data_IF_197438306765
#
_entry.id   IF_197438306765
#
_cell.length_a   1.000
_cell.length_b   1.000
_cell.length_c   1.000
_cell.angle_alpha   90.00
_cell.angle_beta   90.00
_cell.angle_gamma   90.00
#
_symmetry.space_group_name_H-M   'P 1'
#
loop_
_entity.id
_entity.type
_entity.pdbx_description
1 polymer ?
#
# COMPACT_ATOMS: atom_id res chain seq x y z
N UNK A 1 26.16 -8.85 -2.00
CA UNK A 1 25.05 -8.65 -3.11
C UNK A 1 24.18 -10.04 -2.83
N UNK A 2 23.01 -10.65 -1.45
CA UNK A 2 22.31 -10.93 -1.83
C UNK A 2 21.60 -12.00 -2.95
N UNK A 3 21.67 -13.20 -3.07
CA UNK A 3 21.23 -14.38 -4.35
C UNK A 3 19.83 -15.01 -4.06
N UNK A 4 18.81 -14.53 -4.18
CA UNK A 4 17.70 -15.74 -4.15
C UNK A 4 18.03 -17.25 -4.22
N UNK A 5 19.03 -17.45 -4.65
CA UNK A 5 19.36 -19.02 -4.87
C UNK A 5 20.18 -19.38 -3.66
N UNK A 6 20.56 -18.44 -2.90
CA UNK A 6 21.30 -18.58 -1.30
C UNK A 6 20.00 -19.37 -0.08
N UNK A 7 19.51 -18.85 -0.74
CA UNK A 7 17.76 -18.91 0.35
C UNK A 7 17.64 -20.36 1.33
N UNK A 8 17.13 -20.55 2.45
CA UNK A 8 17.42 -22.18 2.63
C UNK A 8 15.97 -21.93 2.79
N UNK A 9 15.49 -21.35 3.24
CA UNK A 9 14.09 -21.54 3.32
C UNK A 9 12.87 -20.52 3.46
N UNK A 10 11.72 -20.07 3.12
CA UNK A 10 10.78 -19.48 3.46
C UNK A 10 9.59 -20.43 4.64
N UNK A 11 9.77 -19.47 5.95
CA UNK A 11 8.54 -19.87 6.36
C UNK A 11 8.00 -19.31 7.50
N UNK A 12 6.89 -19.47 8.38
CA UNK A 12 5.93 -18.77 9.03
C UNK A 12 7.08 -17.93 10.02
N UNK A 13 6.87 -16.68 10.59
CA UNK A 13 7.90 -16.20 11.53
C UNK A 13 7.92 -17.15 12.77
N UNK A 14 8.65 -16.90 13.13
CA UNK A 14 9.27 -17.63 15.10
C UNK A 14 9.34 -16.53 15.74
N UNK A 15 8.30 -16.50 17.08
CA UNK A 15 8.32 -15.46 17.92
C UNK A 15 7.53 -14.24 17.55
N UNK A 16 6.73 -13.78 16.68
CA UNK A 16 6.26 -13.10 15.79
C UNK A 16 5.24 -13.23 14.55
N UNK A 17 4.42 -12.52 14.18
CA UNK A 17 3.31 -12.43 12.78
C UNK A 17 4.27 -12.57 11.73
N UNK A 18 3.76 -13.28 10.82
CA UNK A 18 4.24 -13.33 9.56
C UNK A 18 5.37 -14.30 9.18
N UNK A 19 5.84 -13.69 7.75
CA UNK A 19 6.90 -14.82 7.15
C UNK A 19 8.33 -14.37 7.40
N UNK A 20 9.38 -15.11 7.27
CA UNK A 20 10.59 -15.42 7.44
C UNK A 20 11.09 -15.97 5.86
N UNK A 21 12.53 -15.05 5.23
CA UNK A 21 12.90 -15.45 4.04
C UNK A 21 14.23 -16.03 4.71
N UNK A 22 14.50 -17.18 5.16
CA UNK A 22 16.15 -17.22 5.59
C UNK A 22 16.95 -17.59 4.20
N UNK A 23 18.57 -16.67 4.68
CA UNK A 23 19.66 -16.88 3.80
C UNK A 23 20.57 -17.79 5.07
N UNK A 24 21.73 -18.05 4.21
CA UNK A 24 22.66 -18.65 5.12
C UNK A 24 23.53 -17.68 6.02
N UNK A 25 23.90 -18.44 6.96
CA UNK A 25 24.46 -17.73 8.13
C UNK A 25 23.12 -16.64 9.26
N UNK A 26 22.10 -17.40 9.28
CA UNK A 26 20.92 -16.83 10.18
C UNK A 26 20.55 -15.41 9.64
N UNK A 27 21.06 -15.18 8.08
CA UNK A 27 20.50 -13.39 7.88
C UNK A 27 19.12 -13.91 7.71
N UNK A 28 17.86 -13.68 8.07
CA UNK A 28 16.69 -13.06 7.75
C UNK A 28 15.94 -12.13 7.79
N UNK A 29 15.31 -12.07 6.65
CA UNK A 29 14.50 -11.09 5.92
C UNK A 29 12.86 -11.17 6.70
N UNK A 30 12.60 -10.37 7.23
CA UNK A 30 10.95 -10.89 7.91
C UNK A 30 9.85 -9.85 7.37
N UNK A 31 8.95 -10.53 6.99
CA UNK A 31 7.81 -9.83 6.03
C UNK A 31 6.08 -10.35 6.82
N UNK A 32 5.38 -8.99 6.79
CA UNK A 32 3.96 -9.50 7.88
C UNK A 32 3.32 -10.01 6.92
N UNK A 33 3.18 -9.28 5.74
CA UNK A 33 2.62 -9.91 4.20
C UNK A 33 2.89 -10.67 3.84
N UNK A 34 1.85 -12.14 3.50
CA UNK A 34 2.60 -12.98 2.30
C UNK A 34 2.91 -12.54 1.00
N UNK A 35 1.77 -11.47 0.58
CA UNK A 35 1.56 -11.41 -0.98
C UNK A 35 2.82 -10.19 -1.34
N UNK A 36 3.77 -10.11 -0.31
CA UNK A 36 5.17 -8.81 -0.50
C UNK A 36 6.12 -10.13 -1.08
N UNK A 37 6.12 -11.03 -0.09
CA UNK A 37 7.38 -12.14 -0.77
C UNK A 37 7.67 -11.91 -2.06
N UNK A 38 6.77 -12.25 -3.06
CA UNK A 38 7.55 -12.54 -4.50
C UNK A 38 7.58 -11.32 -5.17
N UNK A 39 7.08 -9.66 -4.52
CA UNK A 39 7.61 -8.96 -4.96
C UNK A 39 9.25 -8.47 -4.62
N UNK A 40 9.47 -8.74 -3.47
CA UNK A 40 10.83 -8.91 -3.11
C UNK A 40 11.66 -10.26 -3.26
N UNK A 41 11.64 -10.69 -4.15
CA UNK A 41 11.99 -11.93 -4.74
C UNK A 41 12.66 -11.43 -6.12
N UNK A 42 11.69 -11.13 -6.89
CA UNK A 42 11.77 -10.64 -7.78
C UNK A 42 12.89 -9.25 -7.85
N UNK A 43 12.78 -8.75 -6.70
CA UNK A 43 13.70 -7.27 -6.66
C UNK A 43 14.96 -7.87 -6.26
N UNK A 44 14.97 -8.64 -5.38
CA UNK A 44 16.32 -9.48 -5.03
C UNK A 44 16.92 -9.83 -6.34
N UNK A 45 16.47 -11.01 -7.79
CA UNK A 45 17.02 -11.23 -8.58
C UNK A 45 17.24 -10.57 -9.24
N UNK A 46 16.82 -9.73 -9.69
CA UNK A 46 16.64 -9.24 -11.11
C UNK A 46 17.07 -7.14 -10.81
N UNK A 47 17.03 -6.90 -9.65
CA UNK A 47 17.09 -5.65 -9.49
C UNK A 47 16.32 -3.95 -9.65
N UNK A 48 15.23 -4.57 -10.86
CA UNK A 48 14.07 -3.33 -11.62
C UNK A 48 13.19 -4.78 -11.20
N UNK A 49 11.78 -4.01 -11.11
CA UNK A 49 10.55 -5.04 -11.17
C UNK A 49 9.27 -4.55 -11.45
N UNK A 50 7.91 -4.59 -11.80
CA UNK A 50 7.19 -4.32 -12.13
C UNK A 50 5.81 -4.77 -12.22
N UNK A 51 4.33 -4.91 -11.98
CA UNK A 51 3.08 -5.05 -12.66
C UNK A 51 3.08 -6.40 -13.04
N UNK A 52 4.04 -5.84 -14.25
CA UNK A 52 4.28 -6.84 -15.50
C UNK A 52 4.97 -8.25 -15.33
N UNK A 53 5.53 -8.13 -14.22
CA UNK A 53 6.10 -9.48 -13.39
C UNK A 53 5.52 -10.08 -12.55
N UNK A 54 4.48 -9.63 -12.30
CA UNK A 54 3.45 -10.72 -11.55
C UNK A 54 1.67 -10.81 -11.92
N UNK A 55 1.97 -10.35 -13.93
CA UNK A 55 0.90 -10.84 -14.66
C UNK A 55 1.14 -12.57 -14.68
N UNK A 56 -0.41 -12.87 -15.55
CA UNK A 56 -0.36 -14.29 -15.93
C UNK A 56 0.57 -14.56 -16.82
N UNK A 57 1.40 -15.79 -17.05
CA UNK A 57 2.23 -16.21 -17.78
C UNK A 57 3.74 -15.22 -17.60
N UNK A 58 4.26 -14.87 -16.71
CA UNK A 58 5.35 -13.90 -16.32
C UNK A 58 6.01 -15.13 -16.40
N UNK A 59 7.55 -14.98 -17.32
CA UNK A 59 8.59 -16.28 -17.21
C UNK A 59 9.63 -15.44 -16.14
N UNK A 60 9.66 -14.61 -15.39
CA UNK A 60 10.57 -14.14 -14.31
C UNK A 60 9.91 -14.98 -12.97
N UNK A 61 8.32 -14.94 -13.21
CA UNK A 61 7.62 -15.14 -11.60
C UNK A 61 7.98 -16.91 -12.07
N UNK A 62 7.85 -17.26 -12.94
CA UNK A 62 7.81 -18.93 -12.89
C UNK A 62 9.51 -19.17 -12.84
N UNK A 63 10.32 -18.90 -13.15
CA UNK A 63 11.90 -18.77 -12.87
C UNK A 63 11.95 -18.33 -11.37
N UNK A 64 11.55 -17.63 -10.63
CA UNK A 64 12.01 -17.26 -9.21
C UNK A 64 10.81 -18.33 -8.49
N UNK A 65 9.41 -19.44 -9.21
CA UNK A 65 9.17 -20.36 -8.35
C UNK A 65 10.22 -21.32 -8.36
N UNK A 66 10.69 -21.87 -9.75
CA UNK A 66 11.15 -22.76 -10.11
C UNK A 66 12.61 -22.31 -9.37
N UNK A 67 13.24 -21.80 -8.86
CA UNK A 67 14.35 -21.93 -8.14
C UNK A 67 14.24 -21.90 -7.03
N UNK A 68 13.62 -21.64 -6.20
CA UNK A 68 12.85 -21.68 -4.84
C UNK A 68 11.55 -23.33 -4.47
N UNK A 69 11.75 -23.62 -5.94
CA UNK A 69 11.09 -25.15 -5.63
C UNK A 69 11.41 -26.16 -4.65
N UNK A 70 10.14 -26.24 -3.57
CA UNK A 70 10.87 -27.22 -2.11
C UNK A 70 11.48 -25.86 -1.03
N UNK A 71 11.93 -24.74 -1.05
CA UNK A 71 11.86 -23.93 -0.38
C UNK A 71 10.79 -23.35 0.70
N UNK A 72 9.57 -23.54 0.50
CA UNK A 72 8.33 -22.68 0.53
C UNK A 72 7.48 -23.27 0.17
N UNK A 73 6.17 -23.18 1.12
CA UNK A 73 4.62 -23.26 0.85
C UNK A 73 4.01 -22.80 -0.37
N UNK A 74 4.32 -23.69 -1.31
CA UNK A 74 3.59 -23.63 -2.54
C UNK A 74 2.24 -22.52 -2.68
N UNK A 75 0.99 -22.74 -1.67
CA UNK A 75 0.19 -21.74 -1.33
C UNK A 75 0.67 -20.36 -1.11
N UNK A 76 2.03 -19.91 -0.92
CA UNK A 76 2.20 -18.75 -0.42
C UNK A 76 2.23 -17.93 -1.99
N UNK A 77 2.84 -18.18 -2.80
CA UNK A 77 3.46 -17.79 -4.40
C UNK A 77 2.13 -17.56 -5.23
N UNK A 78 1.57 -16.98 -5.62
CA UNK A 78 0.15 -17.24 -6.85
C UNK A 78 0.71 -17.54 -8.19
N UNK A 79 0.48 -17.83 -9.13
CA UNK A 79 0.49 -17.85 -10.20
C UNK A 79 0.10 -16.77 -11.48
N UNK A 80 -0.91 -15.69 -10.72
CA UNK A 80 -0.55 -14.26 -10.71
C UNK A 80 -1.31 -13.57 -10.12
N UNK A 81 -1.16 -12.46 -9.71
CA UNK A 81 -2.24 -11.73 -9.15
C UNK A 81 -2.83 -10.29 -10.00
N UNK A 82 -4.05 -9.84 -8.93
CA UNK A 82 -5.60 -9.38 -9.97
C UNK A 82 -5.37 -8.15 -9.64
N UNK A 83 -4.56 -7.77 -8.82
CA UNK A 83 -3.62 -6.46 -8.50
C UNK A 83 -2.42 -6.66 -8.37
N UNK A 84 -1.73 -6.88 -9.24
CA UNK A 84 -0.25 -6.86 -9.59
C UNK A 84 0.44 -5.66 -9.14
N UNK A 85 0.11 -4.46 -8.65
CA UNK A 85 0.73 -3.24 -8.29
C UNK A 85 1.21 -3.68 -6.58
N UNK A 86 -0.17 -4.45 -5.93
CA UNK A 86 -0.03 -4.04 -4.85
C UNK A 86 0.76 -5.03 -3.79
N UNK A 87 1.65 -6.14 -4.32
CA UNK A 87 2.48 -7.01 -3.54
C UNK A 87 3.97 -5.52 -3.94
N UNK A 88 3.93 -4.84 -4.74
CA UNK A 88 5.19 -4.17 -4.67
C UNK A 88 4.98 -2.61 -3.27
N UNK A 89 3.78 -2.28 -3.76
CA UNK A 89 3.15 -0.91 -2.81
C UNK A 89 3.06 -1.19 -1.54
N UNK A 90 2.94 -2.27 -0.87
CA UNK A 90 2.74 -2.83 0.23
C UNK A 90 4.21 -3.05 0.20
N UNK A 91 4.88 -3.76 -0.34
CA UNK A 91 6.63 -4.05 -0.05
C UNK A 91 7.13 -2.25 0.58
N UNK A 92 6.60 -2.10 0.14
CA UNK A 92 7.12 -0.08 0.30
C UNK A 92 6.77 0.32 1.23
N UNK A 93 4.97 0.47 1.28
CA UNK A 93 4.71 1.49 2.33
C UNK A 93 4.25 0.51 3.40
N UNK A 94 4.07 -0.58 3.55
CA UNK A 94 3.29 -1.27 4.76
C UNK A 94 4.78 -2.32 5.35
N UNK A 95 5.48 -2.72 4.56
CA UNK A 95 6.59 -3.66 4.98
C UNK A 95 7.90 -2.32 5.14
N UNK A 96 7.73 -1.21 4.90
CA UNK A 96 8.45 -0.36 5.39
C UNK A 96 10.22 -0.42 4.80
N UNK A 97 10.01 -1.02 3.31
CA UNK A 97 11.30 -1.24 2.33
C UNK A 97 11.43 0.32 1.94
N UNK A 98 11.37 1.10 2.36
CA UNK A 98 11.42 2.76 1.98
C UNK A 98 12.87 3.26 0.88
N UNK A 99 13.57 2.41 0.64
CA UNK A 99 15.13 2.39 -0.29
C UNK A 99 14.43 1.54 -1.34
N UNK A 100 13.31 0.68 -1.31
CA UNK A 100 12.61 0.07 -2.77
C UNK A 100 11.88 1.06 -3.47
N UNK A 101 12.69 2.10 -3.78
CA UNK A 101 12.02 3.04 -4.96
C UNK A 101 11.23 2.83 -6.43
N UNK A 102 10.22 3.25 -6.22
CA UNK A 102 9.52 3.76 -7.75
C UNK A 102 10.56 4.39 -8.52
N UNK A 103 10.70 3.53 -9.86
CA UNK A 103 11.22 4.51 -10.78
C UNK A 103 10.79 5.94 -11.02
N UNK A 104 12.18 6.70 -11.21
CA UNK A 104 11.19 8.01 -12.06
C UNK A 104 10.85 7.96 -12.76
N UNK A 105 11.00 6.54 -13.98
CA UNK A 105 10.66 6.57 -15.34
C UNK A 105 9.43 5.00 -15.27
N UNK A 106 8.13 5.53 -15.34
CA UNK A 106 7.36 4.23 -15.92
C UNK A 106 7.30 3.82 -16.99
N UNK A 107 8.37 2.52 -17.30
CA UNK A 107 8.40 1.77 -18.67
C UNK A 107 6.48 1.40 -18.97
N UNK A 108 6.24 1.58 -20.04
CA UNK A 108 4.88 1.74 -21.05
C UNK A 108 3.88 1.47 -19.64
N UNK A 109 3.78 2.88 -19.12
CA UNK A 109 2.77 2.97 -17.82
C UNK A 109 2.70 2.18 -16.72
N UNK A 110 3.72 1.49 -16.71
CA UNK A 110 3.52 0.36 -15.37
C UNK A 110 4.54 1.18 -14.13
N UNK A 111 4.08 1.37 -13.23
CA UNK A 111 4.77 1.25 -12.10
C UNK A 111 6.20 0.57 -11.66
N UNK A 112 7.44 0.84 -12.33
CA UNK A 112 8.71 0.15 -12.05
C UNK A 112 9.11 0.62 -10.39
N UNK A 113 9.47 -0.54 -10.06
CA UNK A 113 10.15 -0.92 -8.54
C UNK A 113 12.04 -0.86 -9.10
N UNK A 114 13.05 -0.52 -7.75
CA UNK A 114 14.06 -0.57 -8.16
C UNK A 114 14.96 -1.13 -6.36
N UNK A 115 15.21 -1.78 -6.55
CA UNK A 115 16.44 -2.50 -5.35
C UNK A 115 17.63 -2.83 -5.98
N UNK A 116 18.69 -1.69 -5.25
CA UNK A 116 19.97 -1.39 -5.71
C UNK A 116 20.40 -2.57 -4.97
N UNK A 117 21.40 -3.09 -5.77
CA UNK A 117 23.06 -4.45 -5.11
C UNK A 117 23.09 -3.54 -3.52
N UNK A 118 23.50 -2.19 -3.37
CA UNK A 118 24.12 -1.72 -2.56
C UNK A 118 23.26 -1.74 -1.10
N UNK A 119 21.66 -1.63 -1.83
CA UNK A 119 20.98 -1.67 -0.23
C UNK A 119 20.11 -2.96 -0.10
N UNK A 120 20.82 -4.09 -0.31
CA UNK A 120 20.39 -5.32 0.16
C UNK A 120 20.69 -6.00 1.51
N UNK A 121 21.76 -5.12 2.13
CA UNK A 121 22.09 -5.60 3.84
C UNK A 121 20.91 -4.76 4.21
N UNK A 122 20.28 -3.69 3.73
CA UNK A 122 19.03 -2.67 4.55
C UNK A 122 18.16 -4.28 4.58
N UNK A 123 17.98 -4.51 3.79
CA UNK A 123 16.58 -5.70 3.81
C UNK A 123 17.19 -6.58 5.53
N UNK A 124 18.08 -6.49 6.09
CA UNK A 124 17.92 -7.04 7.31
C UNK A 124 18.11 -6.52 8.48
N UNK A 125 17.84 -5.11 8.66
CA UNK A 125 17.13 -4.01 9.41
C UNK A 125 15.63 -4.15 9.89
N UNK A 126 15.60 -3.99 11.18
CA UNK A 126 14.04 -4.46 11.63
C UNK A 126 13.48 -2.88 11.73
N UNK A 127 12.64 -3.33 10.42
CA UNK A 127 11.42 -1.36 10.21
C UNK A 127 10.05 -2.36 11.05
N UNK A 128 9.81 -1.47 11.63
CA UNK A 128 8.56 -1.16 12.40
C UNK A 128 7.01 -0.82 11.08
N UNK A 129 6.56 -2.11 11.38
CA UNK A 129 5.87 -2.24 10.18
C UNK A 129 4.92 -1.57 10.46
N UNK A 130 3.80 -0.82 9.32
CA UNK A 130 2.63 0.01 9.41
C UNK A 130 1.51 -1.01 8.68
N UNK A 131 1.07 -1.14 10.42
CA UNK A 131 -0.33 -1.93 9.84
C UNK A 131 -1.55 -1.48 10.00
N UNK A 132 -2.21 -1.96 8.76
CA UNK A 132 -3.80 -1.24 8.76
C UNK A 132 -4.50 -2.43 8.77
N UNK A 133 -5.58 -2.22 9.99
CA UNK A 133 -6.34 -2.67 9.97
C UNK A 133 -7.91 -2.00 9.91
N UNK A 134 -9.22 -2.45 9.20
CA UNK A 134 -10.15 -2.24 8.45
C UNK A 134 -10.70 -2.36 9.24
N UNK A 135 -11.61 -1.13 9.11
CA UNK A 135 -12.88 -0.79 10.17
C UNK A 135 -13.98 -2.05 10.17
N UNK A 136 -14.70 -2.35 11.34
CA UNK A 136 -15.69 -3.21 10.80
C UNK A 136 -16.63 -2.69 10.36
N UNK A 137 -17.82 -3.53 10.52
CA UNK A 137 -19.22 -2.78 9.74
C UNK A 137 -20.09 -2.05 10.97
N UNK A 138 -19.96 -2.04 12.14
CA UNK A 138 -20.34 -1.35 13.14
C UNK A 138 -19.54 0.24 13.25
N UNK A 139 -18.18 -0.07 13.13
CA UNK A 139 -17.32 1.26 12.66
C UNK A 139 -17.70 2.41 11.26
N UNK A 140 -17.34 1.06 10.58
CA UNK A 140 -18.15 2.08 9.18
C UNK A 140 -19.49 2.86 9.06
N UNK A 141 -19.89 2.43 9.96
CA UNK A 141 -21.57 3.01 10.13
C UNK A 141 -21.53 4.50 11.24
N UNK A 142 -20.34 3.95 11.81
CA UNK A 142 -20.57 5.33 12.98
C UNK A 142 -19.60 6.15 12.02
N UNK A 143 -18.68 6.22 11.52
CA UNK A 143 -17.86 7.10 9.98
C UNK A 143 -19.03 7.58 9.53
N UNK A 144 -20.01 7.06 8.70
CA UNK A 144 -20.88 7.15 7.93
C UNK A 144 -22.07 8.19 8.74
N UNK A 145 -22.36 8.17 10.17
CA UNK A 145 -22.81 8.56 10.81
C UNK A 145 -22.46 10.09 11.15
N UNK A 146 -21.24 10.39 11.50
CA UNK A 146 -20.71 11.10 12.19
C UNK A 146 -20.21 12.36 10.75
N UNK A 147 -20.55 11.69 9.41
CA UNK A 147 -20.47 12.55 8.49
C UNK A 147 -21.98 12.65 7.60
N UNK A 148 -22.70 12.54 8.04
CA UNK A 148 -24.34 12.77 7.43
C UNK A 148 -24.10 11.66 6.11
N UNK A 149 -23.53 10.90 5.95
CA UNK A 149 -23.35 9.95 4.93
C UNK A 149 -22.37 10.60 3.28
N UNK A 150 -21.92 11.23 3.49
CA UNK A 150 -20.83 12.43 2.44
C UNK A 150 -19.83 12.15 2.78
N UNK A 151 -18.95 12.21 1.66
CA UNK A 151 -17.92 12.42 1.60
C UNK A 151 -17.46 13.99 2.42
N UNK A 152 -16.11 13.38 3.55
CA UNK A 152 -15.53 14.36 4.54
C UNK A 152 -14.90 15.11 3.70
N UNK A 153 -14.52 15.17 2.30
CA UNK A 153 -14.25 16.19 1.78
C UNK A 153 -14.78 16.73 0.74
N UNK A 154 -15.66 16.75 -0.57
CA UNK A 154 -16.52 16.73 -1.39
C UNK A 154 -17.48 16.96 -0.89
N UNK A 155 -18.48 16.08 -0.02
CA UNK A 155 -20.09 16.73 0.31
C UNK A 155 -20.79 15.77 -0.56
N UNK A 156 -20.26 14.93 -1.47
CA UNK A 156 -21.09 13.90 -2.15
C UNK A 156 -21.79 12.97 -1.14
N UNK A 157 -22.90 12.70 -1.54
CA UNK A 157 -23.92 11.55 -0.63
C UNK A 157 -22.59 10.29 -1.54
N UNK A 158 -22.81 9.30 -0.12
CA UNK A 158 -21.95 8.35 -0.64
C UNK A 158 -23.06 7.19 -0.17
N UNK A 159 -22.77 5.93 -1.28
CA UNK A 159 -23.43 4.37 -1.58
C UNK A 159 -22.08 3.89 -1.55
N UNK A 160 -22.77 2.13 -0.73
CA UNK A 160 -22.34 1.44 -0.40
C UNK A 160 -22.36 0.81 -2.26
N UNK A 161 -21.21 -0.16 -2.51
CA UNK A 161 -21.17 -0.53 -3.73
C UNK A 161 -22.00 -1.44 -4.57
N UNK A 162 -22.98 -2.08 -3.85
CA UNK A 162 -24.03 -3.32 -3.73
C UNK A 162 -25.26 -2.09 -4.21
N UNK A 163 -25.53 -0.96 -4.23
CA UNK A 163 -26.34 0.01 -4.63
C UNK A 163 -25.54 1.07 -5.69
N UNK A 164 -24.76 0.81 -5.69
CA UNK A 164 -24.40 1.28 -7.24
C UNK A 164 -24.69 0.77 -8.57
N UNK A 165 -25.10 1.39 -9.10
CA UNK A 165 -25.81 0.91 -11.05
C UNK A 165 -24.52 0.91 -12.05
N UNK A 166 -24.23 0.57 -12.91
CA UNK A 166 -23.65 0.08 -13.80
C UNK A 166 -23.16 1.25 -13.88
N UNK A 167 -24.32 2.10 -14.72
CA UNK A 167 -24.03 3.69 -15.62
C UNK A 167 -24.11 4.48 -14.69
N UNK A 168 -24.05 4.71 -13.28
CA UNK A 168 -24.45 5.55 -12.49
C UNK A 168 -23.39 6.68 -13.37
N UNK A 169 -24.02 8.26 -13.61
CA UNK A 169 -23.11 9.37 -13.63
C UNK A 169 -22.34 9.36 -12.43
N UNK A 170 -20.93 10.02 -12.76
CA UNK A 170 -19.65 10.26 -11.87
C UNK A 170 -19.95 9.20 -10.98
N UNK A 171 -19.62 8.04 -11.14
CA UNK A 171 -19.81 7.08 -10.18
C UNK A 171 -19.06 7.28 -8.81
N UNK A 172 -17.41 7.58 -9.41
CA UNK A 172 -16.67 7.75 -8.32
C UNK A 172 -16.70 8.82 -7.26
N UNK A 173 -17.56 9.40 -7.46
CA UNK A 173 -18.11 10.83 -6.76
C UNK A 173 -19.33 10.17 -5.49
N UNK A 174 -19.80 8.66 -6.07
CA UNK A 174 -21.16 8.54 -5.09
C UNK A 174 -20.38 7.23 -4.55
N UNK A 175 -18.97 6.55 -4.87
CA UNK A 175 -18.62 5.28 -4.17
C UNK A 175 -18.33 5.98 -2.79
N UNK A 176 -18.58 5.51 -2.16
CA UNK A 176 -17.84 5.68 -0.75
C UNK A 176 -16.68 4.95 -0.37
N UNK A 177 -15.49 4.94 -0.06
CA UNK A 177 -14.49 4.09 0.48
C UNK A 177 -14.45 4.93 2.15
N UNK A 178 -13.79 4.39 2.84
CA UNK A 178 -12.87 4.02 3.72
C UNK A 178 -11.35 4.33 4.19
N UNK A 179 -10.70 5.65 4.21
CA UNK A 179 -9.53 5.96 4.13
C UNK A 179 -8.69 7.12 5.45
N UNK A 180 -7.82 6.56 6.00
CA UNK A 180 -7.42 6.97 6.94
C UNK A 180 -6.61 8.41 6.85
N UNK A 181 -7.18 9.40 7.72
CA UNK A 181 -7.01 10.98 8.14
C UNK A 181 -5.24 10.95 7.75
N UNK A 182 -4.69 10.26 9.14
CA UNK A 182 -3.21 10.31 8.41
C UNK A 182 -2.84 9.34 8.26
N UNK A 183 -2.10 8.91 7.11
CA UNK A 183 -1.72 7.75 6.59
C UNK A 183 -0.77 7.26 7.90
N UNK A 184 -1.03 5.87 7.93
CA UNK A 184 -0.34 4.61 8.74
C UNK A 184 1.36 5.15 8.44
N UNK A 185 1.54 5.02 7.66
CA UNK A 185 3.03 5.24 7.43
C UNK A 185 3.30 6.33 7.64
N UNK A 186 2.94 7.31 7.77
CA UNK A 186 3.29 8.78 8.15
C UNK A 186 2.49 9.43 9.99
N UNK A 187 2.88 7.76 10.76
CA UNK A 187 2.46 7.93 11.99
C UNK A 187 0.75 7.82 12.43
N UNK A 188 -0.17 7.43 11.59
CA UNK A 188 -1.68 7.64 11.50
C UNK A 188 -1.91 6.21 12.43
N UNK A 189 -2.77 5.82 13.72
CA UNK A 189 -3.15 4.46 14.04
C UNK A 189 -4.58 4.02 13.15
N UNK A 190 -4.90 3.45 13.39
CA UNK A 190 -5.98 2.13 12.59
C UNK A 190 -7.13 2.25 13.53
N UNK A 191 -6.98 3.45 14.90
CA UNK A 191 -8.74 3.95 15.70
C UNK A 191 -9.58 4.59 15.03
N UNK A 192 -11.21 4.38 15.12
CA UNK A 192 -11.86 4.87 14.26
C UNK A 192 -11.92 6.40 14.37
N UNK A 193 -11.41 7.33 15.10
CA UNK A 193 -11.21 8.85 15.27
C UNK A 193 -9.83 9.01 13.90
N UNK A 194 -9.30 8.33 13.68
CA UNK A 194 -8.88 8.50 12.13
C UNK A 194 -8.48 7.87 10.88
N UNK A 195 -10.48 7.69 11.38
CA UNK A 195 -10.97 7.56 9.51
C UNK A 195 -11.92 8.34 9.21
N UNK A 196 -11.95 8.23 7.97
CA UNK A 196 -12.96 9.06 7.10
C UNK A 196 -13.58 8.67 6.28
N UNK A 197 -15.03 8.47 5.53
CA UNK A 197 -15.73 8.23 4.96
C UNK A 197 -15.44 9.25 3.37
N UNK A 198 -14.87 9.35 2.22
CA UNK A 198 -14.26 9.88 1.09
C UNK A 198 -15.46 9.13 -0.11
N UNK A 199 -15.47 9.55 -1.38
CA UNK A 199 -15.87 9.62 -2.46
C UNK A 199 -14.32 8.77 -3.41
N UNK A 200 -14.63 8.04 -3.99
CA UNK A 200 -13.65 7.46 -4.65
C UNK A 200 -12.80 8.48 -5.45
N UNK A 201 -13.36 9.43 -5.89
CA UNK A 201 -12.30 10.21 -5.99
C UNK A 201 -11.69 11.24 -5.36
N UNK A 202 -12.04 11.44 -4.45
CA UNK A 202 -11.46 12.33 -3.06
C UNK A 202 -10.27 11.79 -2.60
N UNK A 203 -10.69 10.28 -2.50
CA UNK A 203 -9.62 9.12 -1.80
C UNK A 203 -8.92 8.99 -2.98
N UNK A 204 -8.88 8.91 -4.10
CA UNK A 204 -7.76 8.81 -5.36
C UNK A 204 -6.39 9.80 -5.27
N UNK A 205 -7.29 11.25 -5.31
CA UNK A 205 -6.93 12.55 -5.37
C UNK A 205 -5.87 13.14 -4.02
N UNK A 206 -6.01 11.80 -2.71
CA UNK A 206 -5.91 12.40 -1.28
C UNK A 206 -4.44 11.80 -1.44
N UNK A 207 -4.57 10.46 -2.24
CA UNK A 207 -3.16 9.48 -2.36
C UNK A 207 -2.56 9.82 -3.19
N UNK A 208 -2.69 10.54 -4.32
CA UNK A 208 -1.62 11.09 -5.28
C UNK A 208 -1.41 12.15 -4.62
N UNK A 209 -1.86 13.30 -4.06
CA UNK A 209 -1.13 13.97 -3.06
C UNK A 209 -0.25 13.94 -2.11
N UNK A 210 -0.71 13.01 -1.71
CA UNK A 210 -0.24 12.11 -0.51
C UNK A 210 1.43 12.07 -0.78
N UNK A 211 1.24 11.57 -1.51
CA UNK A 211 2.77 10.50 -2.62
C UNK A 211 3.70 11.11 -2.79
N UNK A 212 3.26 12.76 -3.17
CA UNK A 212 4.40 13.92 -3.28
C UNK A 212 4.70 14.93 -1.84
N UNK A 213 4.34 14.51 -0.56
CA UNK A 213 4.36 15.00 0.57
C UNK A 213 5.85 14.53 0.88
N UNK A 214 6.54 15.07 1.43
CA UNK A 214 8.05 14.86 1.53
C UNK A 214 8.11 14.85 3.63
N UNK A 215 6.78 15.55 3.79
CA UNK A 215 7.08 15.43 5.32
C UNK A 215 6.91 14.12 6.10
N UNK A 216 7.85 14.15 6.93
CA UNK A 216 8.06 12.63 7.13
C UNK A 216 6.90 12.12 8.42
N UNK A 217 6.33 13.41 9.21
CA UNK A 217 4.83 13.24 9.98
C UNK A 217 3.97 13.80 8.77
N UNK A 218 3.26 13.34 9.09
CA UNK A 218 1.75 14.02 8.55
C UNK A 218 1.60 15.84 9.42
N UNK A 219 1.10 16.57 8.59
CA UNK A 219 0.84 17.73 9.23
C UNK A 219 -0.29 17.72 9.19
N UNK A 220 -0.99 18.01 10.54
CA UNK A 220 -1.90 18.18 11.50
C UNK A 220 -2.92 19.44 10.59
N UNK A 221 -2.12 20.14 10.15
CA UNK A 221 -3.25 21.16 9.65
C UNK A 221 -3.54 21.11 8.13
N UNK A 222 -2.72 19.81 7.18
CA UNK A 222 -3.31 19.65 5.84
C UNK A 222 -4.87 19.28 5.61
N UNK A 223 -5.96 19.61 5.20
CA UNK A 223 -7.13 19.73 4.69
C UNK A 223 -7.26 18.57 4.63
N UNK A 224 -6.31 17.30 4.30
CA UNK A 224 -6.98 16.05 3.78
C UNK A 224 -6.79 14.88 4.75
N UNK A 225 -6.14 15.40 6.09
CA UNK A 225 -6.44 15.23 7.30
C UNK A 225 -7.30 15.80 7.95
N UNK A 226 -7.45 16.75 8.41
CA UNK A 226 -8.36 17.65 8.69
C UNK A 226 -9.47 18.46 8.49
N UNK A 227 -10.50 18.58 7.38
CA UNK A 227 -11.10 18.96 6.51
C UNK A 227 -12.43 19.56 7.26
N UNK A 228 -12.03 19.56 8.68
CA UNK A 228 -13.10 20.13 9.66
C UNK A 228 -12.75 21.75 9.77
N UNK A 229 -11.16 21.35 10.34
CA UNK A 229 -10.69 22.73 10.12
C UNK A 229 -9.51 23.83 9.30
N UNK A 230 -9.45 22.85 8.06
CA UNK A 230 -8.18 23.42 7.29
C UNK A 230 -8.75 23.28 6.18
N UNK A 231 -8.09 24.29 5.10
CA UNK A 231 -8.78 24.76 3.90
C UNK A 231 -6.98 24.25 2.65
N UNK A 232 -6.32 24.45 3.58
CA UNK A 232 -5.18 24.21 2.55
C UNK A 232 -4.38 22.71 2.59
N UNK A 233 -4.06 22.44 1.14
CA UNK A 233 -3.65 21.30 1.05
C UNK A 233 -1.94 21.58 1.60
N UNK A 234 -1.03 20.92 2.61
CA UNK A 234 0.03 20.89 2.96
C UNK A 234 1.29 20.74 1.58
N UNK A 235 1.12 19.90 1.28
CA UNK A 235 2.17 19.43 -0.08
C UNK A 235 2.71 20.77 -1.22
N UNK A 236 1.04 21.11 -1.44
CA UNK A 236 0.71 22.16 -2.20
C UNK A 236 0.34 23.66 -2.46
N UNK A 237 0.16 23.71 -1.18
CA UNK A 237 -0.32 24.97 -0.63
C UNK A 237 -1.50 25.30 -1.24
N UNK A 238 -2.23 24.67 -2.13
CA UNK A 238 -3.41 24.82 -2.73
C UNK A 238 -4.59 25.15 -1.36
N UNK A 239 -5.09 26.29 -1.67
CA UNK A 239 -6.72 26.79 -0.85
C UNK A 239 -7.73 25.63 -1.77
N UNK A 240 -8.63 24.70 -0.99
CA UNK A 240 -9.75 23.97 -1.67
C UNK A 240 -10.82 24.29 -0.94
N UNK A 241 -10.98 25.54 -0.06
CA UNK A 241 -12.37 25.75 0.52
C UNK A 241 -13.61 25.66 -0.58
N UNK A 242 -13.21 25.85 -1.94
CA UNK A 242 -14.04 26.03 -2.87
C UNK A 242 -14.74 24.75 -3.32
N UNK A 243 -14.14 23.25 -3.00
CA UNK A 243 -14.55 22.27 -2.99
C UNK A 243 -14.69 21.26 -2.25
N UNK A 244 -15.16 22.04 -0.60
CA UNK A 244 -15.42 21.51 0.45
C UNK A 244 -16.84 21.10 0.88
N UNK A 245 -17.06 20.18 1.67
CA UNK A 245 -18.30 19.77 2.08
C UNK A 245 -17.93 21.04 3.49
N UNK A 246 -18.64 22.64 3.52
CA UNK A 246 -18.80 22.87 4.54
C UNK A 246 -19.63 24.29 4.14
#
# INVERSE_FOLDING_TARGET
MLKIEDIVEIRKAIGRPGYEIVFSKDKVIWLTKRRTIISLLLLIKYGISSEADLARGSNRLLEVKGILKGKYNETWINDHYADANKPFSELWNEEGFTWIHPAQEKLNGNQQYVLKPEDHDKLFILIKKAFRTSLSIKEQDEVMKKQNGKCNLCGSSLLPKSKIQKNTYAKDRVRGVFDHRIPVEKGGDSTIDNYQALCFYCNKSKWQICNICHLDDCDTNCVLATPENNNIISPTKEDISDRLNR
#
